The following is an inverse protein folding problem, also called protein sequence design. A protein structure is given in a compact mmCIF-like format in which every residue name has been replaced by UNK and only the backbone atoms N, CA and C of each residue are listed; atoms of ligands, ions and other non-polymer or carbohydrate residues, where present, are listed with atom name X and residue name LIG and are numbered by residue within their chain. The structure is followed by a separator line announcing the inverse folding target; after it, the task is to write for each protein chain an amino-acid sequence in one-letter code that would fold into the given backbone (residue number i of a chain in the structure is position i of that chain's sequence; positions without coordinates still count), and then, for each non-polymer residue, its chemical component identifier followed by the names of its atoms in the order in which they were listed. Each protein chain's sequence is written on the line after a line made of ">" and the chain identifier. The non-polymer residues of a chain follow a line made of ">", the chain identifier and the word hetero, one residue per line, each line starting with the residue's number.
data_IF_675101563224
#
_entry.id   IF_675101563224
#
_cell.length_a   1.000
_cell.length_b   1.000
_cell.length_c   1.000
_cell.angle_alpha   90.00
_cell.angle_beta   90.00
_cell.angle_gamma   90.00
#
_symmetry.space_group_name_H-M   'P 1'
#
loop_
_entity.id
_entity.type
_entity.pdbx_description
1 polymer ?
#
# COMPACT_ATOMS: atom_id res chain seq x y z
N UNK A 1 -0.53 -25.17 16.91
CA UNK A 1 -0.22 -24.16 16.50
C UNK A 1 0.37 -23.80 15.47
N UNK A 2 -0.60 -23.85 13.84
CA UNK A 2 0.05 -23.79 12.85
C UNK A 2 0.49 -23.07 12.59
N UNK A 3 1.46 -22.52 11.85
CA UNK A 3 3.03 -21.53 11.47
C UNK A 3 1.84 -21.29 10.15
N UNK A 4 1.11 -20.23 9.87
CA UNK A 4 0.86 -19.63 8.40
C UNK A 4 2.37 -18.78 7.82
N UNK A 5 2.85 -19.24 7.09
CA UNK A 5 4.31 -19.25 5.69
C UNK A 5 3.16 -18.11 4.80
N UNK A 6 3.11 -16.76 4.98
CA UNK A 6 2.70 -15.90 3.99
C UNK A 6 3.30 -15.49 2.85
N UNK A 7 3.46 -15.50 1.74
CA UNK A 7 4.09 -15.44 0.60
C UNK A 7 5.35 -14.93 0.70
N UNK A 8 6.38 -15.67 0.47
CA UNK A 8 7.50 -15.76 0.54
C UNK A 8 8.13 -14.88 0.71
N UNK A 9 8.42 -14.16 1.92
CA UNK A 9 9.10 -13.22 2.23
C UNK A 9 10.59 -13.71 2.46
N UNK A 10 11.01 -13.34 2.04
CA UNK A 10 12.79 -13.59 2.47
C UNK A 10 13.62 -13.65 4.01
N UNK A 11 14.06 -14.86 4.13
CA UNK A 11 14.54 -15.07 5.50
C UNK A 11 14.20 -14.33 6.77
N UNK A 12 15.17 -12.69 6.05
CA UNK A 12 15.46 -11.28 6.66
C UNK A 12 14.12 -10.27 7.16
N UNK A 13 13.11 -10.61 6.29
CA UNK A 13 12.11 -9.64 6.21
C UNK A 13 10.99 -10.19 7.45
N UNK A 14 10.28 -9.16 8.27
CA UNK A 14 9.37 -9.59 9.09
C UNK A 14 8.06 -9.08 8.16
N UNK A 15 6.76 -9.37 8.55
CA UNK A 15 5.72 -8.93 8.13
C UNK A 15 5.33 -7.62 9.27
N UNK A 16 5.21 -6.31 8.86
CA UNK A 16 4.90 -5.64 9.76
C UNK A 16 3.36 -4.96 9.86
N UNK A 17 2.38 -6.13 9.43
CA UNK A 17 1.25 -6.10 9.99
C UNK A 17 0.56 -6.35 11.03
N UNK A 18 1.62 -6.92 11.93
CA UNK A 18 1.73 -7.17 13.51
C UNK A 18 1.72 -5.72 14.43
N UNK A 19 2.67 -4.96 13.71
CA UNK A 19 3.20 -3.26 14.35
C UNK A 19 1.90 -2.40 14.05
N UNK A 20 1.18 -2.67 12.77
CA UNK A 20 -0.26 -1.66 12.63
C UNK A 20 -1.02 -1.30 13.59
N UNK A 21 -1.21 -0.14 13.79
CA UNK A 21 -2.25 0.52 14.84
C UNK A 21 -3.93 0.83 13.98
N UNK A 22 -4.23 -0.43 14.00
CA UNK A 22 -5.53 -0.51 13.18
C UNK A 22 -6.88 0.48 14.04
N UNK A 23 -6.42 0.71 15.23
CA UNK A 23 -7.50 1.93 15.52
C UNK A 23 -7.06 3.04 14.98
N UNK A 24 -5.70 3.61 14.74
CA UNK A 24 -5.85 4.84 13.83
C UNK A 24 -5.31 4.47 11.89
N UNK A 25 -6.05 3.20 11.59
CA UNK A 25 -5.83 3.06 10.56
C UNK A 25 -6.72 3.57 9.45
N UNK A 26 -6.90 4.22 8.23
CA UNK A 26 -7.45 5.41 7.81
C UNK A 26 -7.66 4.48 6.36
N UNK A 27 -8.97 5.07 5.73
CA UNK A 27 -8.71 4.99 4.00
C UNK A 27 -9.76 5.91 3.13
N UNK A 28 -8.98 6.52 2.77
CA UNK A 28 -10.33 7.36 1.80
C UNK A 28 -10.26 6.92 0.43
N UNK A 29 -11.86 7.18 -0.01
CA UNK A 29 -12.12 6.58 -1.00
C UNK A 29 -11.99 5.19 -1.00
N UNK A 30 -12.03 4.17 0.09
CA UNK A 30 -12.65 2.80 -0.51
C UNK A 30 -14.17 2.75 -0.58
N UNK A 31 -14.36 1.19 -1.04
CA UNK A 31 -15.78 1.30 -1.08
C UNK A 31 -16.12 0.58 0.25
N UNK A 32 -17.69 0.56 0.33
CA UNK A 32 -18.00 0.61 2.24
C UNK A 32 -18.28 -1.13 2.43
N UNK A 33 -18.21 -1.68 1.12
CA UNK A 33 -17.97 -2.92 0.89
C UNK A 33 -16.62 -3.97 1.16
N UNK A 34 -16.03 -3.57 0.95
CA UNK A 34 -14.64 -3.79 0.40
C UNK A 34 -13.55 -2.63 1.47
N UNK A 35 -13.53 -2.88 2.47
CA UNK A 35 -12.24 -1.53 3.33
C UNK A 35 -10.76 -2.19 3.09
N UNK A 36 -9.98 -1.79 3.52
CA UNK A 36 -8.87 -1.47 3.68
C UNK A 36 -8.58 -2.97 4.46
N UNK A 37 -9.20 -3.23 5.82
CA UNK A 37 -9.13 -4.42 6.14
C UNK A 37 -8.93 -5.47 5.71
N UNK A 38 -9.81 -5.72 4.42
CA UNK A 38 -9.66 -6.99 3.85
C UNK A 38 -8.43 -6.95 2.89
N UNK A 39 -7.62 -5.91 2.40
CA UNK A 39 -6.34 -6.19 2.12
C UNK A 39 -4.86 -6.36 2.58
N UNK A 40 -5.41 -5.89 3.90
CA UNK A 40 -3.86 -5.44 4.76
C UNK A 40 -4.13 -6.45 5.73
N UNK A 41 -5.16 -7.22 6.34
CA UNK A 41 -5.38 -8.06 7.09
C UNK A 41 -4.35 -9.30 6.69
N UNK A 42 -3.99 -10.37 7.66
CA UNK A 42 -3.08 -11.69 7.43
C UNK A 42 -4.08 -12.41 7.32
N UNK A 43 -4.42 -13.49 6.06
CA UNK A 43 -5.96 -14.08 6.14
C UNK A 43 -6.77 -13.58 5.01
N UNK A 44 -6.97 -12.70 4.71
CA UNK A 44 -8.43 -11.54 3.99
C UNK A 44 -7.24 -11.29 3.28
N UNK A 45 -5.98 -11.22 2.81
CA UNK A 45 -5.36 -10.95 1.82
C UNK A 45 -5.05 -11.84 1.01
N UNK A 46 -5.13 -13.32 1.14
CA UNK A 46 -5.27 -14.37 0.63
C UNK A 46 -6.29 -15.39 -0.24
N UNK A 47 -6.96 -14.49 0.21
CA UNK A 47 -8.98 -14.91 -0.15
C UNK A 47 -9.23 -14.12 -1.63
N UNK A 48 -9.36 -14.49 -2.58
CA UNK A 48 -9.91 -13.67 -3.74
C UNK A 48 -10.92 -12.89 -3.52
N UNK A 49 -11.68 -13.68 -2.97
CA UNK A 49 -13.02 -12.83 -2.09
C UNK A 49 -12.77 -11.32 -1.73
N UNK A 50 -11.99 -11.13 -1.11
CA UNK A 50 -11.72 -10.15 -0.48
C UNK A 50 -10.72 -8.86 -0.72
N UNK A 51 -10.82 -8.09 -1.53
CA UNK A 51 -10.25 -6.93 -2.14
C UNK A 51 -10.30 -5.58 -1.53
N UNK A 52 -9.73 -4.57 -1.16
CA UNK A 52 -9.69 -3.29 -1.37
C UNK A 52 -10.15 -2.40 -2.43
N UNK A 53 -11.31 -2.04 -2.63
CA UNK A 53 -12.02 -0.91 -3.82
C UNK A 53 -12.37 0.03 -3.83
N UNK A 54 -11.98 0.57 -4.46
CA UNK A 54 -12.59 2.40 -4.77
C UNK A 54 -14.04 2.22 -4.95
N UNK A 55 -14.76 3.08 -4.39
CA UNK A 55 -15.79 3.79 -3.99
C UNK A 55 -16.39 4.56 -5.67
N UNK A 56 -15.63 5.73 -5.81
CA UNK A 56 -15.92 6.38 -6.87
C UNK A 56 -14.46 6.66 -7.69
N UNK A 57 -13.85 6.96 -7.21
CA UNK A 57 -12.28 7.64 -8.44
C UNK A 57 -10.84 6.34 -8.21
N UNK A 58 -10.42 6.38 -9.10
CA UNK A 58 -9.11 5.15 -9.18
C UNK A 58 -7.96 5.93 -7.98
N UNK A 59 -8.20 6.82 -7.47
CA UNK A 59 -7.22 7.34 -6.18
C UNK A 59 -7.97 6.84 -4.81
N UNK A 60 -7.26 5.97 -4.35
CA UNK A 60 -7.57 5.68 -2.90
C UNK A 60 -6.25 6.21 -2.48
N UNK A 61 -6.13 6.50 -1.14
CA UNK A 61 -5.63 7.05 -0.36
C UNK A 61 -5.60 6.56 1.58
N UNK A 62 -4.29 6.00 1.74
CA UNK A 62 -4.26 4.80 2.82
C UNK A 62 -3.33 5.30 4.08
N UNK A 63 -3.69 5.70 4.50
CA UNK A 63 -3.53 6.00 6.36
C UNK A 63 -3.04 4.74 7.02
N UNK A 64 -1.62 4.29 7.26
CA UNK A 64 -1.27 3.00 8.07
C UNK A 64 -0.72 3.68 9.27
N UNK A 65 -1.12 3.88 10.41
CA UNK A 65 -0.52 4.08 11.79
C UNK A 65 0.59 2.81 12.28
N UNK A 66 1.73 3.30 12.74
CA UNK A 66 2.27 1.89 13.58
C UNK A 66 2.23 2.35 14.79
N UNK A 67 2.32 1.38 16.18
CA UNK A 67 2.31 1.44 17.41
C UNK A 67 3.86 1.58 18.04
N UNK A 68 4.73 1.02 16.78
CA UNK A 68 6.19 1.96 17.04
C UNK A 68 6.87 2.09 15.28
N UNK A 69 8.17 2.83 15.59
CA UNK A 69 9.02 2.96 14.76
C UNK A 69 9.65 1.95 13.94
N UNK A 70 9.11 1.59 12.86
CA UNK A 70 9.43 0.48 12.10
C UNK A 70 10.32 0.90 10.95
N UNK A 71 11.37 -0.06 10.29
CA UNK A 71 11.91 -0.06 9.46
C UNK A 71 11.37 -0.29 7.88
N UNK A 72 10.77 0.80 6.76
CA UNK A 72 9.93 -0.46 5.75
C UNK A 72 11.49 -0.25 4.73
N UNK A 73 11.76 -1.65 4.45
CA UNK A 73 12.45 -1.95 3.42
C UNK A 73 11.99 -2.77 2.30
N UNK A 74 11.10 -3.24 1.66
CA UNK A 74 9.98 -3.66 1.09
C UNK A 74 8.78 -3.52 1.31
N UNK A 75 7.69 -3.00 0.24
CA UNK A 75 6.43 -3.39 0.11
C UNK A 75 6.13 -4.21 -0.94
N UNK A 76 4.73 -5.13 -0.53
CA UNK A 76 4.19 -5.99 -1.71
C UNK A 76 2.69 -5.22 -2.00
N UNK A 77 2.57 -5.31 -3.25
CA UNK A 77 1.42 -4.88 -3.43
C UNK A 77 0.69 -5.54 -4.45
N UNK A 78 -0.64 -6.33 -4.42
CA UNK A 78 -1.30 -7.08 -5.10
C UNK A 78 -2.39 -6.85 -5.62
N UNK A 79 -2.97 -7.30 -7.05
CA UNK A 79 -3.93 -7.13 -7.31
C UNK A 79 -4.35 -6.80 -9.04
N UNK A 80 -5.42 -7.07 -9.36
CA UNK A 80 -5.70 -7.26 -10.41
C UNK A 80 -4.41 -6.47 -11.66
N UNK A 81 -4.84 -6.99 -12.85
CA UNK A 81 -3.44 -6.13 -14.05
C UNK A 81 -4.52 -5.16 -14.65
N UNK A 82 -5.09 -4.88 -14.50
CA UNK A 82 -6.32 -3.89 -15.02
C UNK A 82 -6.96 -2.62 -14.33
N UNK A 83 -7.22 -3.39 -12.96
CA UNK A 83 -7.59 -2.71 -12.17
C UNK A 83 -6.96 -1.94 -10.88
N UNK A 84 -5.76 -3.06 -10.65
CA UNK A 84 -4.51 -2.38 -10.18
C UNK A 84 -3.70 -0.90 -10.20
N UNK A 85 -3.08 -0.63 -9.11
CA UNK A 85 -2.57 0.89 -8.83
C UNK A 85 -1.03 0.68 -9.91
N UNK A 86 -0.97 1.39 -11.08
CA UNK A 86 0.11 1.75 -11.98
C UNK A 86 1.09 2.07 -11.09
N UNK A 87 0.91 2.90 -10.82
CA UNK A 87 2.27 4.34 -9.45
C UNK A 87 1.55 4.29 -8.24
N UNK A 88 2.16 3.77 -6.92
CA UNK A 88 2.23 3.96 -5.50
C UNK A 88 3.14 5.06 -4.99
N UNK A 89 2.93 6.07 -4.44
CA UNK A 89 3.37 6.65 -4.06
C UNK A 89 3.44 6.49 -2.06
N UNK A 90 4.36 6.85 -2.08
CA UNK A 90 4.40 6.64 -0.54
C UNK A 90 5.09 7.76 0.31
N UNK A 91 4.45 8.10 1.37
CA UNK A 91 4.33 8.99 2.49
C UNK A 91 5.27 8.50 4.05
N UNK A 92 6.13 8.70 4.51
CA UNK A 92 6.41 8.36 5.74
C UNK A 92 6.48 9.53 6.27
N UNK A 93 5.72 9.22 7.94
CA UNK A 93 5.90 10.41 8.75
C UNK A 93 5.03 11.63 8.20
N UNK A 94 4.19 11.50 7.57
CA UNK A 94 3.22 12.69 7.12
C UNK A 94 2.45 13.02 7.78
N UNK A 95 1.82 14.03 8.36
CA UNK A 95 0.64 14.95 8.96
C UNK A 95 -0.72 14.76 8.30
N UNK A 96 -1.88 14.45 8.26
CA UNK A 96 -2.72 13.89 7.65
C UNK A 96 -2.81 14.55 6.43
N UNK A 97 -2.34 14.07 5.21
CA UNK A 97 -2.85 14.40 4.08
C UNK A 97 -3.99 14.13 4.07
N UNK A 98 -3.97 14.64 2.36
CA UNK A 98 -5.96 14.68 1.54
C UNK A 98 -5.51 14.73 0.16
N UNK A 99 -6.93 14.35 -0.71
CA UNK A 99 -6.42 14.28 -2.12
C UNK A 99 -6.09 15.57 -2.54
N UNK A 100 -6.31 16.84 -1.88
CA UNK A 100 -6.59 18.00 -1.93
C UNK A 100 -4.51 18.83 -1.69
N UNK A 101 -4.18 18.59 -0.95
CA UNK A 101 -3.18 18.04 -0.75
C UNK A 101 -1.62 17.04 -1.18
N UNK A 102 -2.30 16.44 -1.11
CA UNK A 102 -1.72 14.96 -1.77
C UNK A 102 -0.36 14.94 -2.94
N UNK A 103 -0.80 15.93 -4.16
CA UNK A 103 0.23 16.23 -4.87
C UNK A 103 0.97 17.42 -4.29
N UNK A 104 0.88 18.38 -3.63
CA UNK A 104 1.53 19.02 -3.19
C UNK A 104 2.85 18.56 -2.23
N UNK A 105 2.64 17.24 -1.79
CA UNK A 105 3.30 16.85 -0.72
C UNK A 105 4.67 15.82 -1.59
N UNK A 106 5.82 16.22 -1.09
CA UNK A 106 6.72 14.93 -2.43
C UNK A 106 6.37 13.91 -1.62
N UNK A 107 6.83 12.85 -2.24
CA UNK A 107 6.59 11.50 -1.87
C UNK A 107 8.22 10.97 -1.44
N UNK A 108 7.83 10.29 -0.19
CA UNK A 108 9.58 9.31 0.17
C UNK A 108 9.99 8.95 -0.42
N UNK A 109 9.04 7.78 -0.91
CA UNK A 109 9.24 6.88 -2.49
C UNK A 109 8.10 6.91 -3.42
N UNK A 110 8.27 7.11 -4.64
CA UNK A 110 7.35 6.80 -5.79
C UNK A 110 7.64 5.22 -6.21
N UNK A 111 6.61 4.47 -6.45
CA UNK A 111 7.01 3.26 -7.01
C UNK A 111 6.37 2.93 -8.47
N UNK A 112 6.68 2.74 -9.30
CA UNK A 112 6.09 2.03 -10.77
C UNK A 112 5.70 0.49 -10.65
N UNK A 113 4.32 0.37 -10.22
CA UNK A 113 4.57 -1.39 -10.28
C UNK A 113 3.93 -1.57 -11.63
N UNK A 114 5.18 -2.86 -12.16
CA UNK A 114 4.52 -3.70 -12.98
C UNK A 114 3.73 -4.60 -13.10
N UNK A 115 3.50 -5.47 -13.95
CA UNK A 115 2.25 -6.82 -13.76
C UNK A 115 2.89 -7.62 -13.01
N UNK A 116 4.17 -8.23 -12.99
CA UNK A 116 4.31 -8.87 -11.95
C UNK A 116 4.87 -8.04 -10.68
N UNK A 117 4.80 -6.76 -10.18
CA UNK A 117 4.34 -6.59 -8.90
C UNK A 117 3.36 -6.91 -8.42
N UNK A 118 2.18 -6.84 -9.07
CA UNK A 118 0.72 -7.09 -9.03
C UNK A 118 0.49 -8.32 -8.71
N UNK A 119 1.04 -9.35 -8.85
CA UNK A 119 1.29 -10.84 -8.66
C UNK A 119 2.14 -11.20 -7.37
N UNK A 120 2.30 -9.99 -6.63
CA UNK A 120 3.05 -10.13 -5.22
C UNK A 120 4.48 -10.43 -5.27
N UNK A 121 5.14 -9.47 -5.84
CA UNK A 121 6.19 -9.18 -6.31
C UNK A 121 6.85 -8.29 -5.08
N UNK A 122 7.89 -8.83 -4.64
CA UNK A 122 8.05 -7.17 -3.52
C UNK A 122 8.80 -6.44 -4.37
N UNK A 123 8.42 -5.01 -3.94
CA UNK A 123 9.27 -3.94 -4.41
C UNK A 123 10.58 -3.64 -3.49
N UNK A 124 11.37 -3.13 -3.53
CA UNK A 124 12.44 -2.87 -2.89
C UNK A 124 12.58 -1.36 -2.86
N UNK A 125 11.92 -0.65 -1.28
CA UNK A 125 12.05 1.13 -1.06
C UNK A 125 13.18 1.21 -1.24
N UNK A 126 13.16 2.90 -1.07
CA UNK A 126 14.87 2.95 -0.36
C UNK A 126 14.43 3.62 0.63
N UNK A 127 15.03 2.42 1.39
CA UNK A 127 14.90 2.12 3.21
C UNK A 127 15.64 3.39 3.65
N UNK A 128 16.57 3.95 3.11
CA UNK A 128 17.46 5.55 3.57
C UNK A 128 16.54 6.23 3.80
N UNK A 129 14.94 6.42 3.27
CA UNK A 129 14.21 7.44 3.76
C UNK A 129 12.98 6.82 4.87
N UNK A 130 13.32 5.72 5.07
CA UNK A 130 12.23 5.22 5.64
C UNK A 130 12.51 3.83 6.97
N UNK A 131 13.86 5.02 7.40
CA UNK A 131 14.51 4.21 8.46
C UNK A 131 13.92 4.08 9.86
N UNK A 132 12.83 4.87 9.75
CA UNK A 132 12.40 5.32 11.38
C UNK A 132 10.82 5.85 10.65
N UNK A 133 10.06 4.99 10.49
CA UNK A 133 8.51 5.58 10.27
C UNK A 133 7.79 5.05 11.38
N UNK A 134 6.81 5.74 11.73
CA UNK A 134 6.06 5.87 12.78
C UNK A 134 4.36 5.97 11.78
N UNK A 135 4.29 6.06 11.00
CA UNK A 135 3.00 5.78 9.98
C UNK A 135 3.46 6.11 8.49
N UNK A 136 2.83 5.21 7.50
CA UNK A 136 2.93 5.73 6.12
C UNK A 136 1.37 5.85 5.59
N UNK A 137 1.59 6.64 4.80
CA UNK A 137 0.40 6.78 4.21
C UNK A 137 0.85 6.74 2.67
N UNK A 138 -0.07 6.15 1.64
CA UNK A 138 0.30 5.66 0.50
C UNK A 138 -1.10 6.04 -0.47
N UNK A 139 -0.83 6.40 -1.60
CA UNK A 139 -1.68 7.15 -2.53
C UNK A 139 -1.26 6.28 -4.19
N UNK A 140 -2.44 5.34 -4.63
CA UNK A 140 -2.40 5.33 -5.71
C UNK A 140 -2.49 6.20 -7.13
N UNK A 141 -1.37 6.00 -8.20
CA UNK A 141 -1.80 7.04 -8.67
C UNK A 141 -1.64 6.32 -10.09
N UNK A 142 -3.07 6.34 -11.06
CA UNK A 142 -3.17 5.76 -12.14
C UNK A 142 -2.09 6.68 -13.25
N UNK A 143 -1.10 6.52 -13.39
CA UNK A 143 -0.27 7.34 -14.46
C UNK A 143 -1.32 6.79 -15.63
N UNK A 144 -1.99 8.03 -16.04
CA UNK A 144 -2.66 8.15 -17.51
C UNK A 144 -1.41 8.57 -17.71
N UNK A 145 -1.08 7.76 -18.95
CA UNK A 145 -0.40 7.68 -20.27
C UNK A 145 -1.42 7.19 -20.92
N UNK A 146 -1.86 8.74 -21.53
CA UNK A 146 -2.90 8.69 -22.56
C UNK A 146 -1.60 8.55 -23.66
N UNK A 147 -0.74 7.37 -24.08
CA UNK A 147 -0.31 7.28 -25.11
C UNK A 147 -1.58 7.35 -26.16
N UNK A 148 -2.24 8.31 -26.84
CA UNK A 148 -3.08 8.63 -28.12
C UNK A 148 -1.70 8.85 -28.96
N UNK A 149 -1.94 7.41 -29.61
CA UNK A 149 -1.23 7.09 -31.09
C UNK A 149 -2.09 7.76 -31.70
N UNK A 150 -1.29 9.10 -32.94
CA UNK A 150 -1.72 9.26 -34.63
C UNK A 150 -0.63 9.77 -34.79
#
# INVERSE_FOLDING_TARGET
>A
MASVVSAAMPRSQVDLVDFVDWSGVECLNQSTSHSLDNALKQGYRDDDGLHLESDADEQLLIYIPFTQVIKLHSVIIKGPEEEGPKTVKLFANKEHMGFSNANDYVPSDSIALSPENLKGTPVNLKYVKFQSVRRVDTTNMKDLKKIEEH
#
